data_IF_205252865406
#
_entry.id   IF_205252865406
#
_cell.length_a   1.000
_cell.length_b   1.000
_cell.length_c   1.000
_cell.angle_alpha   90.00
_cell.angle_beta   90.00
_cell.angle_gamma   90.00
#
_symmetry.space_group_name_H-M   'P 1'
#
loop_
_entity.id
_entity.type
_entity.pdbx_description
1 polymer ?
#
# COMPACT_ATOMS: atom_id res chain seq x y z
N UNK A 1 12.90 14.31 10.83
CA UNK A 1 13.31 12.41 10.32
C UNK A 1 12.84 11.62 11.04
N UNK A 2 14.05 10.99 11.81
CA UNK A 2 13.74 9.95 12.10
C UNK A 2 12.78 9.49 13.61
N UNK A 3 12.65 10.56 14.07
CA UNK A 3 11.65 10.74 15.06
C UNK A 3 10.11 10.66 14.48
N UNK A 4 9.92 11.78 13.53
CA UNK A 4 8.89 11.82 12.75
C UNK A 4 8.42 10.62 12.50
N UNK A 5 9.27 9.59 11.71
CA UNK A 5 8.96 8.04 11.19
C UNK A 5 8.26 7.51 12.18
N UNK A 6 8.95 7.33 13.41
CA UNK A 6 8.88 6.50 14.39
C UNK A 6 7.65 7.10 14.61
N UNK A 7 7.51 7.77 14.67
CA UNK A 7 5.79 8.42 15.43
C UNK A 7 4.73 8.30 14.65
N UNK A 8 5.26 8.19 13.16
CA UNK A 8 3.87 7.93 12.37
C UNK A 8 4.27 6.27 12.53
N UNK A 9 5.25 5.44 11.98
CA UNK A 9 4.77 3.60 12.08
C UNK A 9 4.23 3.52 13.29
N UNK A 10 4.52 3.97 14.35
CA UNK A 10 4.02 4.03 15.78
C UNK A 10 2.19 3.88 15.67
N UNK A 11 2.09 4.99 14.92
CA UNK A 11 0.48 5.41 15.17
C UNK A 11 -0.33 4.62 14.17
N UNK A 12 0.45 3.97 13.23
CA UNK A 12 0.02 3.17 12.51
C UNK A 12 -0.19 1.75 12.90
N UNK A 13 0.92 1.41 13.65
CA UNK A 13 0.69 0.34 14.64
C UNK A 13 -0.30 0.31 15.27
N UNK A 14 -0.47 1.33 16.55
CA UNK A 14 -1.57 1.74 17.01
C UNK A 14 -3.20 1.26 16.52
N UNK A 15 -2.87 2.08 15.57
CA UNK A 15 -4.63 1.57 14.85
C UNK A 15 -4.55 0.55 14.03
N UNK A 16 -3.55 -0.06 13.88
CA UNK A 16 -4.24 -1.37 13.00
C UNK A 16 -4.65 -2.18 14.26
N UNK A 17 -3.68 -2.18 15.67
CA UNK A 17 -3.67 -2.78 16.80
C UNK A 17 -5.45 -2.52 17.52
N UNK A 18 -5.66 -1.41 17.26
CA UNK A 18 -7.06 -1.19 17.52
C UNK A 18 -8.13 -1.87 16.51
N UNK A 19 -7.66 -1.49 15.60
CA UNK A 19 -8.86 -2.22 14.53
C UNK A 19 -8.74 -3.87 14.41
N UNK A 20 -7.87 -4.25 14.84
CA UNK A 20 -7.98 -5.59 14.76
C UNK A 20 -8.24 -6.41 16.14
N UNK A 21 -8.18 -5.79 17.35
CA UNK A 21 -9.24 -5.73 18.20
C UNK A 21 -10.59 -5.73 18.50
N UNK A 22 -10.92 -4.27 17.70
CA UNK A 22 -12.43 -4.40 17.43
C UNK A 22 -13.03 -5.22 17.03
N UNK A 23 -12.13 -5.84 15.29
CA UNK A 23 -12.21 -6.78 14.93
C UNK A 23 -12.83 -8.15 15.72
N UNK A 24 -11.45 -8.74 16.19
CA UNK A 24 -11.45 -9.74 17.45
C UNK A 24 -12.87 -9.78 18.66
N UNK A 25 -13.97 -8.42 18.84
CA UNK A 25 -14.48 -8.18 19.34
C UNK A 25 -15.62 -8.72 19.05
N UNK A 26 -15.79 -8.31 17.91
CA UNK A 26 -17.07 -8.14 16.75
C UNK A 26 -17.31 -9.94 16.46
N UNK A 27 -15.78 -10.53 16.11
CA UNK A 27 -16.05 -12.02 15.96
C UNK A 27 -16.06 -12.47 16.95
N UNK A 28 -16.12 -12.30 18.30
CA UNK A 28 -16.97 -12.55 19.44
C UNK A 28 -18.07 -13.02 19.86
N UNK A 29 -18.44 -11.57 19.29
CA UNK A 29 -19.96 -11.78 19.50
C UNK A 29 -20.60 -11.95 17.90
N UNK A 30 -20.18 -12.96 16.88
CA UNK A 30 -21.06 -12.94 16.05
C UNK A 30 -21.25 -11.78 15.22
N UNK A 31 -20.68 -10.60 15.32
CA UNK A 31 -21.33 -9.57 14.35
C UNK A 31 -20.70 -9.27 13.31
N UNK A 32 -21.04 -9.34 12.15
CA UNK A 32 -20.45 -9.45 11.20
C UNK A 32 -21.21 -8.29 10.56
N UNK A 33 -20.15 -7.29 9.54
CA UNK A 33 -20.47 -6.12 8.62
C UNK A 33 -21.54 -7.08 7.55
N UNK A 34 -21.29 -8.17 7.10
CA UNK A 34 -22.54 -9.10 6.19
C UNK A 34 -23.44 -9.45 6.52
N UNK A 35 -23.71 -9.35 7.62
CA UNK A 35 -24.57 -10.06 8.68
C UNK A 35 -25.46 -9.31 8.11
N UNK A 36 -25.23 -7.88 8.68
CA UNK A 36 -26.07 -6.03 8.89
C UNK A 36 -26.68 -5.91 7.68
N UNK A 37 -25.62 -5.95 6.88
CA UNK A 37 -26.49 -5.76 5.32
C UNK A 37 -27.39 -7.02 4.55
N UNK A 38 -27.26 -7.73 5.15
CA UNK A 38 -28.78 -9.00 4.60
C UNK A 38 -29.84 -8.18 5.96
N UNK A 39 -29.19 -7.83 7.45
CA UNK A 39 -30.43 -8.20 7.80
C UNK A 39 -31.40 -6.59 8.20
N UNK A 40 -30.80 -5.56 7.64
CA UNK A 40 -31.04 -4.23 8.02
C UNK A 40 -32.79 -4.18 6.64
N UNK A 41 -32.47 -5.14 5.07
CA UNK A 41 -33.88 -4.44 4.76
C UNK A 41 -34.85 -6.06 4.89
N UNK A 42 -34.73 -6.85 5.81
CA UNK A 42 -35.51 -7.85 6.58
C UNK A 42 -36.30 -7.50 7.78
N UNK A 43 -35.48 -7.08 8.71
CA UNK A 43 -36.00 -6.93 10.29
C UNK A 43 -35.84 -5.25 10.74
N UNK A 44 -35.98 -4.36 9.90
CA UNK A 44 -35.82 -3.30 9.85
C UNK A 44 -34.55 -2.59 10.93
N UNK A 45 -34.68 -1.44 11.65
CA UNK A 45 -34.18 -0.58 12.35
C UNK A 45 -33.30 -0.93 13.83
N UNK A 46 -33.10 -2.15 14.24
CA UNK A 46 -33.54 -2.08 16.06
C UNK A 46 -32.02 -1.36 16.32
N UNK A 47 -31.81 -1.53 17.45
CA UNK A 47 -30.59 -0.87 18.45
C UNK A 47 -29.41 -1.93 17.99
N UNK A 48 -29.14 -2.59 17.71
CA UNK A 48 -27.94 -3.84 17.45
C UNK A 48 -27.95 -3.20 16.41
N UNK A 49 -28.86 -3.04 15.18
CA UNK A 49 -28.61 -2.64 14.30
C UNK A 49 -27.25 -1.09 14.05
N UNK A 50 -28.16 -0.09 14.73
CA UNK A 50 -27.77 1.00 14.95
C UNK A 50 -26.02 1.11 15.54
N UNK A 51 -26.14 0.50 16.53
CA UNK A 51 -24.78 0.39 17.75
C UNK A 51 -23.71 -0.14 15.98
N UNK A 52 -24.17 -1.30 15.62
CA UNK A 52 -22.87 -1.73 14.93
C UNK A 52 -22.51 -0.91 13.28
N UNK A 53 -23.97 -0.30 12.87
CA UNK A 53 -23.48 1.01 11.56
C UNK A 53 -22.45 1.92 12.26
N UNK A 54 -23.10 2.02 13.60
CA UNK A 54 -22.05 3.26 14.06
C UNK A 54 -20.69 2.62 14.32
N UNK A 55 -20.00 1.74 14.98
CA UNK A 55 -19.22 1.16 15.17
C UNK A 55 -18.39 0.92 13.58
N UNK A 56 -18.98 0.30 12.57
CA UNK A 56 -18.62 0.37 11.21
C UNK A 56 -17.95 1.73 10.61
N UNK A 57 -18.79 2.60 10.89
CA UNK A 57 -18.18 4.75 10.39
C UNK A 57 -17.12 4.43 11.30
N UNK A 58 -16.83 4.43 12.42
CA UNK A 58 -15.55 4.35 13.30
C UNK A 58 -14.35 3.47 13.05
N UNK A 59 -14.91 2.36 12.48
CA UNK A 59 -13.89 1.31 11.52
C UNK A 59 -13.29 2.15 10.33
N UNK A 60 -14.53 2.92 9.27
CA UNK A 60 -13.77 3.17 8.44
C UNK A 60 -13.22 4.89 8.67
N UNK A 61 -13.24 5.65 9.60
CA UNK A 61 -12.55 6.66 9.78
C UNK A 61 -11.18 6.06 10.48
N UNK A 62 -11.00 5.44 11.12
CA UNK A 62 -9.58 4.53 11.19
C UNK A 62 -8.58 3.96 10.22
N UNK A 63 -9.45 3.48 9.27
CA UNK A 63 -8.71 2.78 8.16
C UNK A 63 -8.23 4.06 7.27
N UNK A 64 -9.46 4.71 6.61
CA UNK A 64 -8.85 6.25 5.98
C UNK A 64 -7.76 7.15 6.67
N UNK A 65 -7.26 6.89 8.61
CA UNK A 65 -6.12 7.39 8.86
C UNK A 65 -5.32 6.61 8.70
N UNK A 66 -5.06 5.51 8.51
CA UNK A 66 -3.62 4.14 8.66
C UNK A 66 -3.20 4.43 6.98
N UNK A 67 -4.71 4.63 6.12
CA UNK A 67 -4.27 4.95 4.64
C UNK A 67 -3.71 6.39 4.32
N UNK A 68 -3.86 7.11 4.68
CA UNK A 68 -3.01 8.45 4.58
C UNK A 68 -1.90 8.48 4.94
N UNK A 69 -1.96 7.59 6.58
CA UNK A 69 -0.09 7.48 7.07
C UNK A 69 0.91 6.81 6.57
N UNK A 70 -0.20 5.22 6.03
CA UNK A 70 0.94 4.41 5.02
C UNK A 70 1.75 5.61 3.54
N UNK A 71 0.30 6.27 2.75
CA UNK A 71 1.01 7.32 2.02
C UNK A 71 2.56 7.87 2.34
N UNK A 72 1.96 8.76 3.37
CA UNK A 72 3.19 9.59 3.69
C UNK A 72 4.53 8.76 4.14
N UNK A 73 4.14 7.16 4.56
CA UNK A 73 5.02 6.84 5.17
C UNK A 73 6.53 6.21 3.86
N UNK A 74 5.23 5.83 2.85
CA UNK A 74 5.78 5.25 1.71
C UNK A 74 6.77 6.39 1.03
N UNK A 75 6.35 7.74 0.92
CA UNK A 75 6.72 8.87 0.32
C UNK A 75 8.49 8.87 0.94
N UNK A 76 8.31 9.19 2.91
CA UNK A 76 9.71 8.93 2.96
C UNK A 76 10.30 7.61 3.31
N UNK A 77 9.69 6.52 3.42
CA UNK A 77 10.52 5.76 2.16
C UNK A 77 11.36 5.25 1.12
N UNK A 78 10.73 5.86 0.61
CA UNK A 78 11.19 6.20 -0.70
C UNK A 78 12.73 6.80 -1.00
N UNK A 79 12.18 8.07 -0.28
CA UNK A 79 13.64 9.10 0.11
C UNK A 79 14.31 8.70 0.57
N UNK A 80 14.70 8.08 2.01
CA UNK A 80 15.25 6.98 2.65
C UNK A 80 16.19 6.26 2.12
N UNK A 81 15.30 5.15 1.32
CA UNK A 81 16.12 4.33 0.45
C UNK A 81 17.12 4.28 -0.62
N UNK A 82 16.87 4.99 -1.05
CA UNK A 82 17.60 6.06 -2.35
C UNK A 82 19.10 6.59 -1.70
N UNK A 83 18.76 6.86 0.06
CA UNK A 83 20.36 7.73 0.82
C UNK A 83 20.93 6.39 0.81
N UNK A 84 20.77 5.24 1.00
CA UNK A 84 21.55 3.77 1.39
C UNK A 84 21.96 3.07 0.48
N UNK A 85 21.97 3.38 -0.78
CA UNK A 85 22.34 2.34 -1.81
C UNK A 85 23.89 2.77 -2.20
N UNK A 86 24.92 2.34 -1.49
CA UNK A 86 26.09 2.84 -2.07
C UNK A 86 26.54 2.64 -3.16
N UNK A 87 27.14 3.47 -4.13
CA UNK A 87 27.59 3.41 -5.51
C UNK A 87 26.72 3.94 -6.70
N UNK A 88 25.39 4.58 -6.00
CA UNK A 88 24.15 5.24 -7.37
C UNK A 88 24.69 6.47 -8.06
N UNK A 89 24.62 6.52 -9.03
CA UNK A 89 25.09 7.82 -9.35
C UNK A 89 24.07 8.80 -9.08
N UNK A 90 23.97 9.72 -8.93
CA UNK A 90 22.77 10.97 -7.89
C UNK A 90 21.69 11.47 -8.74
N UNK A 91 22.64 11.69 -10.59
CA UNK A 91 21.28 12.07 -11.63
C UNK A 91 20.35 11.21 -12.04
N UNK A 92 20.30 9.62 -11.66
CA UNK A 92 19.30 9.08 -11.55
C UNK A 92 18.33 8.83 -10.67
N UNK A 93 19.12 9.29 -9.72
CA UNK A 93 18.32 9.19 -8.14
C UNK A 93 16.80 9.35 -8.42
N UNK A 94 16.23 10.57 -8.82
CA UNK A 94 14.97 10.83 -8.60
C UNK A 94 14.27 9.64 -10.03
N UNK A 95 14.88 9.30 -10.78
CA UNK A 95 13.97 8.37 -11.81
C UNK A 95 13.41 6.96 -10.95
N UNK A 96 14.39 6.38 -10.07
CA UNK A 96 14.29 5.26 -9.15
C UNK A 96 13.27 5.59 -8.15
N UNK A 97 13.54 6.43 -7.78
CA UNK A 97 12.22 6.90 -6.46
C UNK A 97 10.84 6.95 -7.22
N UNK A 98 10.94 7.53 -8.17
CA UNK A 98 9.58 7.22 -9.10
C UNK A 98 8.69 5.94 -9.24
N UNK A 99 9.97 5.07 -10.03
CA UNK A 99 9.85 3.96 -10.07
C UNK A 99 9.07 3.07 -8.96
N UNK A 100 10.38 3.31 -8.04
CA UNK A 100 9.55 2.52 -6.24
C UNK A 100 8.57 3.06 -5.60
N UNK A 101 8.29 4.31 -6.04
CA UNK A 101 7.12 4.64 -5.75
C UNK A 101 5.64 4.20 -6.58
N UNK A 102 6.01 4.15 -7.70
CA UNK A 102 4.63 3.68 -8.79
C UNK A 102 4.73 2.45 -8.34
N UNK A 103 5.52 1.13 -8.54
CA UNK A 103 5.27 0.10 -7.91
C UNK A 103 4.66 -0.03 -6.51
N UNK A 104 5.15 0.68 -5.49
CA UNK A 104 4.31 0.84 -4.28
C UNK A 104 2.53 1.20 -4.07
N UNK A 105 2.72 2.06 -5.02
CA UNK A 105 1.29 2.44 -5.28
C UNK A 105 0.32 0.88 -6.05
N UNK A 106 0.85 0.46 -6.74
CA UNK A 106 0.66 -0.81 -7.28
C UNK A 106 0.29 -1.43 -5.65
N UNK A 107 1.67 -2.06 -4.79
CA UNK A 107 0.83 -2.49 -3.91
C UNK A 107 -0.21 -2.79 -2.67
N UNK A 108 -0.11 -0.64 -2.57
CA UNK A 108 -1.01 -0.40 -2.01
C UNK A 108 -2.71 -0.26 -2.58
N UNK A 109 -2.72 -0.49 -3.38
CA UNK A 109 -4.07 -0.56 -4.31
C UNK A 109 -4.75 -1.67 -3.98
N UNK A 110 -3.93 -2.75 -4.54
CA UNK A 110 -4.29 -4.37 -4.49
C UNK A 110 -4.47 -4.61 -3.14
N UNK A 111 -4.26 -4.13 -1.63
CA UNK A 111 -3.96 -4.61 -0.95
C UNK A 111 -5.40 -3.82 0.01
N UNK A 112 -5.77 -2.50 -0.45
CA UNK A 112 -6.86 -1.80 -0.29
C UNK A 112 -8.07 -2.29 -1.51
N UNK A 113 -7.86 -2.72 -2.55
CA UNK A 113 -9.09 -3.25 -2.95
C UNK A 113 -8.88 -5.16 -2.31
N UNK A 114 -8.35 -5.61 -1.76
CA UNK A 114 -8.26 -6.64 -1.07
C UNK A 114 -9.33 -6.66 0.31
N UNK A 115 -9.08 -5.53 0.95
CA UNK A 115 -9.81 -5.27 2.27
C UNK A 115 -10.85 -4.93 1.76
N UNK A 116 -11.18 -4.21 0.81
CA UNK A 116 -12.86 -3.14 0.52
C UNK A 116 -13.55 -4.85 -0.24
N UNK A 117 -13.01 -5.67 -0.99
CA UNK A 117 -13.56 -6.77 -1.54
C UNK A 117 -15.24 -7.29 -0.76
N UNK A 118 -14.54 -7.30 0.75
CA UNK A 118 -15.31 -8.97 1.30
C UNK A 118 -17.04 -7.07 1.99
N UNK A 119 -16.88 -5.78 2.04
CA UNK A 119 -17.71 -5.03 2.18
C UNK A 119 -18.46 -4.48 0.83
N UNK A 120 -18.08 -4.41 -0.40
CA UNK A 120 -18.16 -4.46 -1.65
C UNK A 120 -19.26 -5.88 -1.87
N UNK A 121 -18.36 -6.66 -2.27
CA UNK A 121 -19.61 -8.10 -2.31
C UNK A 121 -21.16 -8.39 -1.08
N UNK A 122 -21.10 -7.82 -0.13
CA UNK A 122 -21.54 -7.81 0.82
C UNK A 122 -23.57 -7.05 0.34
N UNK A 123 -23.17 -6.30 -0.71
CA UNK A 123 -24.27 -5.32 -0.82
C UNK A 123 -24.96 -6.24 -2.47
N UNK A 124 -26.28 -6.17 -1.92
CA UNK A 124 -26.98 -7.25 -2.50
C UNK A 124 -27.31 -6.53 -4.06
N UNK A 125 -27.62 -7.58 -4.96
CA UNK A 125 -27.65 -7.46 -6.60
C UNK A 125 -26.71 -6.54 -7.01
N UNK A 126 -26.50 -5.75 -6.47
CA UNK A 126 -25.34 -4.86 -7.28
C UNK A 126 -23.38 -5.06 -6.85
N UNK A 127 -23.13 -5.32 -5.90
CA UNK A 127 -21.95 -5.46 -5.31
C UNK A 127 -21.22 -6.50 -6.15
N UNK A 128 -21.32 -7.65 -6.74
CA UNK A 128 -20.62 -8.62 -7.51
C UNK A 128 -20.28 -8.01 -8.64
N UNK A 129 -20.78 -7.28 -9.46
CA UNK A 129 -20.76 -6.05 -10.70
C UNK A 129 -19.65 -5.03 -10.27
N UNK A 130 -19.97 -4.18 -9.04
CA UNK A 130 -18.87 -3.78 -8.63
C UNK A 130 -17.40 -3.75 -8.25
N UNK A 131 -17.39 -5.62 -7.99
CA UNK A 131 -15.83 -5.66 -7.44
C UNK A 131 -15.56 -6.26 -8.74
N UNK A 132 -16.19 -7.06 -9.42
CA UNK A 132 -15.70 -7.30 -10.84
C UNK A 132 -14.97 -5.87 -11.47
N UNK A 133 -15.80 -4.98 -11.74
CA UNK A 133 -15.52 -4.00 -12.02
C UNK A 133 -14.44 -3.08 -12.04
N UNK A 134 -14.02 -2.56 -10.42
CA UNK A 134 -12.78 -2.56 -9.60
C UNK A 134 -12.29 -3.59 -9.78
N UNK A 135 -11.81 -4.65 -9.52
CA UNK A 135 -10.90 -5.45 -9.73
C UNK A 135 -10.31 -5.33 -10.78
N UNK A 136 -11.08 -5.71 -12.58
CA UNK A 136 -10.62 -5.35 -13.67
C UNK A 136 -9.92 -3.44 -13.71
N UNK A 137 -10.56 -2.83 -13.17
CA UNK A 137 -9.63 -1.73 -13.38
C UNK A 137 -8.54 -1.40 -12.61
N UNK A 138 -8.31 -1.62 -11.24
CA UNK A 138 -6.90 -1.98 -10.48
C UNK A 138 -6.11 -3.17 -11.06
N UNK A 139 -6.79 -4.06 -11.57
CA UNK A 139 -5.64 -4.89 -12.51
C UNK A 139 -4.75 -4.01 -13.87
N UNK A 140 -5.82 -3.58 -14.74
CA UNK A 140 -5.17 -2.73 -15.66
C UNK A 140 -4.13 -1.18 -15.35
N UNK A 141 -4.57 -0.86 -14.07
CA UNK A 141 -3.86 0.34 -13.67
C UNK A 141 -2.50 -0.53 -12.87
N UNK A 142 -2.90 -1.46 -12.66
CA UNK A 142 -1.56 -1.95 -11.83
C UNK A 142 -0.53 -2.38 -13.18
N UNK A 143 -0.90 -2.98 -14.25
CA UNK A 143 0.00 -3.21 -15.32
C UNK A 143 0.45 -2.10 -15.69
N UNK A 144 -0.23 -1.10 -16.13
CA UNK A 144 0.38 0.41 -16.53
C UNK A 144 1.09 0.99 -15.76
N UNK A 145 0.86 0.71 -14.60
CA UNK A 145 2.14 1.56 -13.56
C UNK A 145 3.36 0.50 -13.26
N UNK A 146 3.22 -0.79 -13.07
CA UNK A 146 4.41 -1.82 -13.34
C UNK A 146 5.24 -1.74 -14.90
N UNK A 147 4.69 -1.20 -15.65
CA UNK A 147 5.46 -1.64 -17.10
C UNK A 147 5.88 -0.38 -16.62
N UNK A 148 5.52 1.03 -16.41
CA UNK A 148 6.56 2.38 -16.41
C UNK A 148 7.49 2.19 -15.17
N UNK A 149 7.58 1.42 -14.25
CA UNK A 149 8.22 1.27 -13.12
C UNK A 149 9.18 0.34 -13.73
N UNK A 150 8.80 -0.66 -14.24
CA UNK A 150 9.87 -1.63 -14.46
C UNK A 150 10.95 -1.50 -15.75
N UNK A 151 10.43 -0.44 -16.53
CA UNK A 151 11.16 0.09 -17.97
C UNK A 151 11.82 1.21 -17.09
N UNK A 152 11.91 2.23 -16.11
CA UNK A 152 12.43 3.04 -15.59
C UNK A 152 13.40 2.51 -14.58
N UNK A 153 13.13 1.28 -13.75
CA UNK A 153 14.13 0.41 -13.12
C UNK A 153 15.29 -0.15 -14.00
N UNK A 154 15.07 -0.88 -15.01
CA UNK A 154 15.55 -1.21 -16.08
C UNK A 154 16.73 -0.48 -16.32
N UNK A 155 16.10 0.87 -17.03
CA UNK A 155 17.45 1.43 -17.34
C UNK A 155 18.12 2.46 -16.62
N UNK A 156 17.98 2.02 -15.37
CA UNK A 156 18.24 2.74 -13.77
C UNK A 156 20.06 1.48 -13.26
N UNK A 157 19.27 0.78 -13.50
CA UNK A 157 20.11 -1.40 -13.34
C UNK A 157 21.09 -0.84 -14.96
N UNK A 158 21.01 -1.13 -15.52
CA UNK A 158 21.23 -0.88 -17.00
C UNK A 158 22.70 0.34 -16.66
N UNK A 159 22.37 1.73 -16.10
CA UNK A 159 23.69 2.50 -16.52
C UNK A 159 24.31 2.05 -14.86
N UNK A 160 23.63 1.60 -13.65
CA UNK A 160 24.49 1.14 -12.57
C UNK A 160 25.54 0.03 -12.99
N UNK A 161 25.25 -1.24 -13.47
CA UNK A 161 26.03 -1.99 -13.94
C UNK A 161 27.27 -1.66 -15.01
N UNK A 162 26.92 -0.77 -15.86
CA UNK A 162 28.02 0.05 -16.74
C UNK A 162 28.85 1.02 -15.82
N UNK A 163 28.75 1.66 -14.86
CA UNK A 163 29.53 2.33 -13.05
C UNK A 163 30.30 1.25 -12.90
N UNK A 164 29.89 0.34 -12.60
CA UNK A 164 30.20 -0.44 -11.78
C UNK A 164 31.35 -1.47 -12.47
N UNK A 165 31.39 -2.13 -13.95
CA UNK A 165 32.55 -2.38 -14.91
C UNK A 165 33.29 -1.75 -15.14
N UNK A 166 33.16 -0.17 -15.54
CA UNK A 166 34.66 1.06 -15.74
C UNK A 166 34.46 1.38 -14.63
N UNK A 167 34.29 1.26 -13.16
CA UNK A 167 34.87 1.22 -11.81
C UNK A 167 35.91 -0.08 -11.98
N UNK A 168 35.86 -1.19 -12.05
CA UNK A 168 36.51 -2.27 -11.89
C UNK A 168 37.96 -2.57 -13.01
N UNK A 169 37.21 -1.71 -14.04
CA UNK A 169 38.21 -1.86 -15.61
C UNK A 169 39.50 -0.73 -15.01
N UNK A 170 39.02 0.47 -14.37
CA UNK A 170 39.48 1.36 -14.25
C UNK A 170 40.76 1.14 -12.97
N UNK A 171 40.45 0.19 -12.07
CA UNK A 171 41.08 -0.61 -10.78
C UNK A 171 42.32 -1.33 -11.18
N UNK A 172 41.55 -2.22 -12.31
CA UNK A 172 42.40 -3.08 -12.92
C UNK A 172 43.84 -2.48 -13.77
N UNK A 173 43.66 -1.74 -14.14
CA UNK A 173 44.50 -1.06 -15.30
C UNK A 173 45.33 0.60 -15.07
N UNK A 174 45.44 0.46 -13.09
CA UNK A 174 46.15 1.81 -12.23
C UNK A 174 47.00 0.26 -11.47
N UNK A 175 46.32 -1.06 -11.06
CA UNK A 175 47.82 -2.26 -10.92
C UNK A 175 48.33 -2.74 -11.32
N UNK A 176 48.50 -2.94 -12.94
CA UNK A 176 49.38 -3.15 -14.03
C UNK A 176 50.57 -2.19 -14.18
N UNK A 177 50.39 -0.98 -13.76
CA UNK A 177 51.61 0.27 -14.35
C UNK A 177 52.40 0.26 -12.46
N UNK A 178 52.47 -0.34 -11.74
CA UNK A 178 53.44 -0.60 -11.05
C UNK A 178 54.03 -1.57 -11.09
#
# INVERSE_FOLDING_TARGET
>A
MRREVEGRILRILANIGVIALIMLALSFLNINIQSILRLIPHEGFTFITAITVMITVILFFIALRIILDLIRLVDIASNTLLKRIPGFNPEKSPSIIRALKEISIVFLAAIALSIATPLITSIPRIGGWINIALTITVFIFSLILLYDAGKTLYAAFESSIQTLIDRITLKDNTETRQ
#
